data_IF_768487534187
#
_entry.id   IF_768487534187
#
_cell.length_a   1.000
_cell.length_b   1.000
_cell.length_c   1.000
_cell.angle_alpha   90.00
_cell.angle_beta   90.00
_cell.angle_gamma   90.00
#
_symmetry.space_group_name_H-M   'P 1'
#
loop_
_entity.id
_entity.type
_entity.pdbx_description
1 polymer ?
#
# COMPACT_ATOMS: atom_id res chain seq x y z
N UNK A 1 8.06 16.05 6.29
CA UNK A 1 7.96 17.19 5.23
C UNK A 1 6.92 18.15 5.56
N UNK A 2 6.79 19.05 6.00
CA UNK A 2 5.74 20.38 6.48
C UNK A 2 4.32 19.77 4.86
N UNK A 3 3.32 19.42 5.64
CA UNK A 3 3.08 19.68 3.97
C UNK A 3 2.61 21.10 3.92
N UNK A 4 3.32 21.90 2.94
CA UNK A 4 3.26 23.55 2.27
C UNK A 4 1.98 23.45 1.60
N UNK A 5 1.01 24.10 2.10
CA UNK A 5 -0.44 24.01 2.01
C UNK A 5 -0.42 24.73 0.39
N UNK A 6 0.82 25.63 0.40
CA UNK A 6 0.62 26.63 -0.77
C UNK A 6 1.51 25.92 -2.07
N UNK A 7 2.27 24.78 -1.69
CA UNK A 7 2.56 24.41 -3.05
C UNK A 7 1.96 23.79 -4.05
N UNK A 8 2.18 24.53 -4.85
CA UNK A 8 1.90 24.59 -6.18
C UNK A 8 1.96 23.69 -7.22
N UNK A 9 3.12 23.25 -7.41
CA UNK A 9 4.26 22.56 -8.19
C UNK A 9 4.19 21.22 -7.69
N UNK A 10 5.00 20.12 -8.40
CA UNK A 10 5.14 18.68 -8.55
C UNK A 10 5.93 18.80 -6.97
N UNK A 11 5.97 18.20 -6.30
CA UNK A 11 7.16 17.64 -5.04
C UNK A 11 8.43 17.43 -5.82
N UNK A 12 9.74 18.13 -5.75
CA UNK A 12 10.84 17.24 -6.10
C UNK A 12 11.08 16.34 -5.58
N UNK A 13 10.95 15.13 -5.79
CA UNK A 13 11.82 13.78 -5.04
C UNK A 13 13.53 13.65 -4.96
N UNK A 14 13.84 12.11 -4.21
CA UNK A 14 14.97 12.59 -3.65
C UNK A 14 15.87 11.70 -4.19
N UNK A 15 15.54 10.82 -5.61
CA UNK A 15 15.82 9.76 -6.66
C UNK A 15 16.69 10.68 -8.53
N UNK A 16 17.61 9.92 -8.12
CA UNK A 16 17.63 10.36 -10.08
C UNK A 16 16.20 10.72 -11.18
N UNK A 17 15.90 9.46 -10.91
CA UNK A 17 14.40 9.39 -11.47
C UNK A 17 13.57 10.41 -11.27
N UNK A 18 13.66 10.88 -9.94
CA UNK A 18 12.42 11.45 -9.42
C UNK A 18 12.93 12.69 -10.12
N UNK A 19 14.16 13.12 -9.80
CA UNK A 19 14.63 14.63 -10.23
C UNK A 19 14.46 14.79 -12.00
N UNK A 20 14.93 13.57 -12.54
CA UNK A 20 14.23 13.53 -14.22
C UNK A 20 12.95 14.33 -14.26
N UNK A 21 11.77 13.23 -13.73
CA UNK A 21 10.52 13.44 -14.08
C UNK A 21 10.24 14.71 -13.20
N UNK A 22 10.88 15.42 -12.47
CA UNK A 22 10.44 16.76 -12.33
C UNK A 22 11.02 17.85 -13.12
N UNK A 23 12.20 17.86 -13.95
CA UNK A 23 12.50 18.68 -14.73
C UNK A 23 11.59 18.46 -16.56
N UNK A 24 11.30 17.11 -16.21
CA UNK A 24 10.70 17.19 -17.54
C UNK A 24 8.75 17.81 -17.52
N UNK A 25 8.57 17.89 -15.86
CA UNK A 25 7.53 18.45 -15.74
C UNK A 25 7.85 19.89 -15.86
N UNK A 26 9.03 20.27 -15.62
CA UNK A 26 8.90 21.71 -15.68
C UNK A 26 9.20 22.10 -17.61
N UNK A 27 9.85 21.60 -17.99
CA UNK A 27 10.28 21.40 -19.40
C UNK A 27 8.60 22.05 -19.52
N UNK A 28 7.99 20.92 -19.70
CA UNK A 28 6.48 21.02 -20.15
C UNK A 28 5.43 22.02 -19.86
N UNK A 29 5.90 22.27 -18.69
CA UNK A 29 5.09 23.52 -18.12
C UNK A 29 5.14 24.84 -18.44
N UNK A 30 6.74 25.05 -19.02
CA UNK A 30 7.21 26.21 -19.31
C UNK A 30 6.58 26.51 -20.85
N UNK A 31 6.68 25.39 -21.54
CA UNK A 31 6.30 25.42 -22.93
C UNK A 31 5.10 25.54 -23.31
N UNK A 32 3.50 25.17 -22.07
CA UNK A 32 1.97 24.93 -21.65
C UNK A 32 2.00 26.70 -21.35
N UNK A 33 3.63 27.32 -20.72
CA UNK A 33 3.10 28.50 -20.26
C UNK A 33 3.13 29.83 -21.44
N UNK A 34 4.51 29.41 -22.31
CA UNK A 34 4.65 30.01 -23.32
C UNK A 34 3.38 30.49 -24.17
N UNK A 35 2.66 28.64 -24.78
CA UNK A 35 2.07 28.99 -25.44
C UNK A 35 0.23 29.56 -24.98
N UNK A 36 0.07 29.83 -23.64
CA UNK A 36 -1.02 30.46 -23.03
C UNK A 36 -0.47 31.54 -23.38
N UNK A 37 0.38 32.07 -22.90
CA UNK A 37 0.57 33.56 -22.90
C UNK A 37 0.71 34.31 -24.56
N UNK A 38 1.32 33.63 -25.17
CA UNK A 38 0.96 33.63 -26.94
C UNK A 38 -0.94 33.85 -27.19
N UNK A 39 -1.41 32.39 -26.90
CA UNK A 39 -2.98 32.61 -27.72
C UNK A 39 -3.86 33.73 -26.60
N UNK A 40 -3.19 33.39 -25.25
CA UNK A 40 -3.83 35.20 -24.39
C UNK A 40 -3.81 35.98 -24.99
N UNK A 41 -2.37 36.41 -25.29
CA UNK A 41 -1.88 38.06 -25.78
C UNK A 41 -2.70 38.15 -26.98
N UNK A 42 -2.98 37.00 -28.15
CA UNK A 42 -3.62 37.83 -29.20
C UNK A 42 -5.20 37.58 -29.13
N UNK A 43 -5.67 36.78 -28.06
CA UNK A 43 -7.17 36.96 -27.59
C UNK A 43 -7.57 38.13 -26.97
N UNK A 44 -7.10 38.49 -26.12
CA UNK A 44 -6.98 40.05 -25.52
C UNK A 44 -7.02 41.08 -26.51
N UNK A 45 -5.56 41.35 -27.52
CA UNK A 45 -5.38 41.97 -28.65
C UNK A 45 -6.94 42.13 -29.47
N UNK A 46 -7.14 41.11 -30.15
CA UNK A 46 -8.83 41.08 -30.83
C UNK A 46 -9.33 41.35 -29.99
N UNK A 47 -10.09 41.03 -28.81
CA UNK A 47 -11.16 41.99 -27.88
C UNK A 47 -10.96 43.45 -28.18
N UNK A 48 -9.69 43.67 -27.86
CA UNK A 48 -9.43 45.15 -27.65
C UNK A 48 -9.16 46.14 -28.91
N UNK A 49 -8.25 45.36 -29.78
CA UNK A 49 -8.61 46.19 -31.21
C UNK A 49 -9.75 45.78 -32.17
N UNK A 50 -10.30 44.61 -32.06
CA UNK A 50 -11.16 44.64 -33.15
C UNK A 50 -12.99 44.89 -32.22
N UNK A 51 -13.05 45.94 -32.02
CA UNK A 51 -14.69 46.06 -31.06
C UNK A 51 -15.19 46.66 -32.63
N UNK A 52 -16.46 46.54 -32.72
CA UNK A 52 -17.44 47.66 -33.39
C UNK A 52 -17.51 48.75 -33.51
N UNK A 53 -16.84 49.65 -32.62
CA UNK A 53 -16.80 51.15 -32.43
C UNK A 53 -15.34 51.38 -33.34
N UNK A 54 -14.38 50.42 -33.53
CA UNK A 54 -13.01 50.74 -34.04
C UNK A 54 -12.76 50.07 -35.36
N UNK A 55 -13.78 49.16 -35.72
CA UNK A 55 -14.06 47.80 -36.77
C UNK A 55 -15.38 48.07 -37.09
N UNK A 56 -16.18 49.34 -37.59
CA UNK A 56 -17.73 49.10 -38.35
C UNK A 56 -17.58 47.91 -39.13
N UNK A 57 -16.96 47.98 -40.30
CA UNK A 57 -16.67 47.00 -41.03
C UNK A 57 -16.02 45.66 -41.02
N UNK A 58 -16.61 44.47 -41.13
CA UNK A 58 -15.59 43.49 -40.91
C UNK A 58 -14.94 43.04 -42.03
N UNK A 59 -13.68 42.57 -41.87
CA UNK A 59 -12.98 41.95 -42.97
C UNK A 59 -14.02 40.70 -43.36
N UNK A 60 -13.65 40.63 -44.53
CA UNK A 60 -14.50 39.11 -45.39
C UNK A 60 -13.44 37.71 -45.96
N UNK A 61 -12.41 38.38 -45.44
CA UNK A 61 -11.70 36.64 -45.58
C UNK A 61 -12.28 35.80 -44.49
N UNK A 62 -12.11 34.80 -45.01
CA UNK A 62 -12.65 33.23 -44.78
C UNK A 62 -11.53 32.26 -44.19
N UNK A 63 -10.40 32.44 -44.87
CA UNK A 63 -9.18 31.19 -44.85
C UNK A 63 -7.93 32.16 -45.13
N UNK A 64 -6.85 31.51 -44.65
CA UNK A 64 -5.39 32.03 -44.40
C UNK A 64 -4.71 30.23 -44.53
N UNK A 65 -4.25 29.91 -45.75
CA UNK A 65 -3.47 28.44 -45.72
C UNK A 65 -2.41 28.27 -45.25
N UNK A 66 -1.48 30.05 -45.05
CA UNK A 66 0.01 29.88 -44.55
C UNK A 66 -0.15 30.12 -43.18
N UNK A 67 -1.64 30.24 -42.11
CA UNK A 67 -1.27 30.39 -40.93
C UNK A 67 -2.25 28.96 -40.59
N UNK A 68 -3.33 28.49 -41.44
CA UNK A 68 -3.50 27.34 -41.21
C UNK A 68 -2.67 25.74 -40.78
N UNK A 69 -1.37 25.84 -41.59
CA UNK A 69 -0.25 25.58 -42.03
C UNK A 69 0.51 25.48 -40.57
N UNK A 70 1.00 27.06 -40.05
CA UNK A 70 2.02 27.15 -39.32
C UNK A 70 1.33 26.69 -37.87
N UNK A 71 -0.48 26.87 -37.71
CA UNK A 71 -0.52 26.40 -36.43
C UNK A 71 -0.62 24.66 -36.56
N UNK A 72 -0.51 24.17 -37.41
CA UNK A 72 -0.70 22.87 -37.26
C UNK A 72 0.96 22.15 -37.42
N UNK A 73 1.60 22.94 -37.70
CA UNK A 73 3.45 22.47 -38.12
C UNK A 73 3.69 22.81 -36.85
N UNK A 74 3.46 24.03 -35.82
CA UNK A 74 4.33 24.13 -34.77
C UNK A 74 3.96 22.83 -33.46
N UNK A 75 2.58 22.98 -33.17
CA UNK A 75 2.80 22.29 -32.36
C UNK A 75 2.72 20.43 -32.19
N UNK A 76 2.98 20.08 -33.51
CA UNK A 76 3.44 18.87 -33.65
C UNK A 76 5.17 18.83 -33.55
N UNK A 77 5.50 19.72 -33.90
CA UNK A 77 6.78 19.29 -33.82
C UNK A 77 7.13 19.88 -32.31
N UNK A 78 6.64 20.63 -31.75
CA UNK A 78 6.60 20.70 -29.97
C UNK A 78 6.71 19.32 -29.64
N UNK A 79 5.62 18.58 -30.11
CA UNK A 79 5.13 17.07 -29.60
C UNK A 79 6.30 16.48 -29.91
N UNK A 80 7.12 16.50 -30.94
CA UNK A 80 7.52 15.87 -31.14
C UNK A 80 9.19 15.98 -30.16
N UNK A 81 9.10 17.10 -30.11
CA UNK A 81 10.33 17.55 -28.95
C UNK A 81 10.15 17.46 -27.67
N UNK A 82 8.92 17.18 -27.14
CA UNK A 82 8.72 16.64 -25.90
C UNK A 82 8.90 15.28 -25.68
N UNK A 83 8.56 14.63 -27.11
CA UNK A 83 8.31 12.71 -27.00
C UNK A 83 9.78 12.00 -26.88
N UNK A 84 10.87 12.79 -26.92
CA UNK A 84 11.98 12.48 -27.29
C UNK A 84 12.17 12.35 -25.55
N UNK A 85 12.93 13.19 -24.51
CA UNK A 85 12.96 13.27 -23.65
C UNK A 85 12.11 12.40 -22.47
N UNK A 86 10.75 12.68 -22.86
CA UNK A 86 9.64 11.87 -22.43
C UNK A 86 9.84 10.39 -22.66
N UNK A 87 10.55 10.26 -23.61
CA UNK A 87 10.22 8.26 -23.93
C UNK A 87 11.57 8.00 -23.81
N UNK A 88 13.19 8.41 -23.34
CA UNK A 88 14.07 8.55 -22.83
C UNK A 88 14.35 8.50 -21.33
N UNK A 89 13.18 8.83 -20.67
CA UNK A 89 12.93 8.73 -19.01
C UNK A 89 12.34 7.44 -18.75
N UNK A 90 10.92 7.62 -19.59
CA UNK A 90 10.29 6.14 -19.62
C UNK A 90 10.58 4.55 -19.80
N UNK A 91 11.61 4.87 -20.84
CA UNK A 91 12.68 3.64 -20.96
C UNK A 91 13.23 3.46 -19.63
N UNK A 92 14.14 4.49 -19.11
CA UNK A 92 14.85 4.10 -17.63
C UNK A 92 13.61 3.61 -16.66
N UNK A 93 12.52 4.29 -16.37
CA UNK A 93 11.77 4.00 -15.48
C UNK A 93 11.43 2.23 -15.24
N UNK A 94 11.35 1.86 -16.75
CA UNK A 94 10.92 0.39 -16.98
C UNK A 94 12.13 -1.05 -17.13
N UNK A 95 13.05 -0.53 -16.54
CA UNK A 95 14.70 -1.24 -16.63
C UNK A 95 14.25 -2.20 -15.33
N UNK A 96 13.85 -3.63 -15.82
CA UNK A 96 13.34 -4.83 -14.89
C UNK A 96 14.63 -5.39 -14.32
N UNK A 97 15.40 -5.18 -14.71
CA UNK A 97 17.15 -5.94 -14.31
C UNK A 97 16.95 -6.28 -12.70
N UNK A 98 17.34 -7.22 -12.42
CA UNK A 98 17.49 -7.46 -10.48
C UNK A 98 18.26 -6.71 -9.62
N UNK A 99 17.63 -6.10 -8.78
CA UNK A 99 18.23 -4.84 -7.66
C UNK A 99 18.82 -5.90 -6.49
N UNK A 100 19.66 -4.89 -5.93
CA UNK A 100 20.83 -5.72 -5.30
C UNK A 100 19.72 -6.39 -3.99
N UNK A 101 18.46 -5.72 -3.70
CA UNK A 101 17.60 -6.18 -2.41
C UNK A 101 16.35 -6.63 -3.50
N UNK A 102 15.16 -7.19 -3.26
CA UNK A 102 14.37 -7.73 -4.45
C UNK A 102 13.37 -7.88 -2.88
N UNK A 103 12.06 -7.13 -3.43
CA UNK A 103 10.67 -7.18 -2.49
C UNK A 103 9.88 -7.39 -2.87
N UNK A 104 9.06 -8.14 -2.66
CA UNK A 104 7.70 -8.72 -3.25
C UNK A 104 6.90 -7.83 -2.53
N UNK A 105 5.53 -6.80 -3.05
CA UNK A 105 4.83 -6.15 -2.35
C UNK A 105 3.70 -6.37 -2.92
N UNK A 106 2.23 -7.01 -1.71
CA UNK A 106 1.28 -7.24 -2.31
C UNK A 106 0.43 -6.95 -1.67
N UNK A 107 -0.57 -6.35 -2.19
CA UNK A 107 -1.85 -5.42 -1.37
C UNK A 107 -2.95 -6.24 -0.53
N UNK A 108 -3.13 -5.75 0.38
CA UNK A 108 -4.68 -6.93 1.01
C UNK A 108 -5.46 -5.49 1.31
N UNK A 109 -6.78 -5.69 1.32
CA UNK A 109 -7.87 -4.96 2.39
C UNK A 109 -7.73 -4.83 3.57
N UNK A 110 -6.92 -3.97 4.41
CA UNK A 110 -6.50 -2.59 3.73
C UNK A 110 -5.22 -2.94 4.77
N UNK A 111 -4.07 -3.47 4.25
CA UNK A 111 -2.95 -3.42 4.32
C UNK A 111 -1.85 -3.64 3.74
N UNK A 112 -0.43 -3.42 3.72
CA UNK A 112 0.43 -4.26 2.66
C UNK A 112 1.23 -5.18 3.31
N UNK A 113 1.80 -6.22 2.58
CA UNK A 113 2.49 -7.28 2.89
C UNK A 113 4.14 -7.28 1.95
N UNK A 114 4.78 -7.40 2.61
CA UNK A 114 6.26 -7.23 2.15
C UNK A 114 7.07 -8.01 2.80
N UNK A 115 7.88 -8.93 1.41
CA UNK A 115 8.81 -10.43 0.98
C UNK A 115 9.83 -10.08 0.77
N UNK A 116 11.09 -9.89 1.48
CA UNK A 116 12.32 -9.71 0.95
C UNK A 116 12.88 -11.02 0.56
N UNK A 117 13.42 -11.27 -0.86
CA UNK A 117 13.26 -12.25 -1.84
C UNK A 117 14.46 -13.51 -1.14
N UNK A 118 15.69 -12.46 -1.14
CA UNK A 118 17.15 -12.80 -0.84
C UNK A 118 16.95 -13.39 0.86
N UNK A 119 16.30 -12.81 1.43
CA UNK A 119 16.63 -12.74 2.98
C UNK A 119 15.60 -13.99 4.23
N UNK A 120 14.61 -14.18 3.18
CA UNK A 120 13.31 -14.35 3.61
C UNK A 120 12.64 -14.23 5.03
N UNK A 121 12.53 -12.95 4.54
CA UNK A 121 11.84 -11.86 5.33
C UNK A 121 10.38 -11.83 5.15
N UNK A 122 9.32 -11.98 5.85
CA UNK A 122 8.11 -11.50 5.27
C UNK A 122 7.03 -11.24 6.77
N UNK A 123 6.83 -9.97 6.51
CA UNK A 123 5.52 -9.31 7.07
C UNK A 123 4.52 -8.23 7.03
N UNK A 124 3.52 -8.12 7.42
CA UNK A 124 2.17 -7.25 7.19
C UNK A 124 2.59 -5.53 8.07
N UNK A 125 2.43 -4.90 6.68
CA UNK A 125 1.94 -3.15 7.39
C UNK A 125 1.11 -2.78 7.19
N UNK A 126 0.64 -2.34 8.36
CA UNK A 126 -0.85 -1.84 9.27
C UNK A 126 -0.68 -0.47 9.52
N UNK A 127 -1.52 0.04 9.50
CA UNK A 127 -2.13 1.44 10.09
C UNK A 127 -1.79 1.47 11.36
N UNK A 128 -0.91 2.52 11.99
CA UNK A 128 -0.75 2.34 13.58
C UNK A 128 -1.31 3.59 14.13
N UNK A 129 -2.26 4.42 12.99
CA UNK A 129 -2.61 5.45 13.98
C UNK A 129 -3.64 5.20 14.70
N UNK A 130 -3.73 5.55 16.30
CA UNK A 130 -4.59 5.61 17.37
C UNK A 130 -6.03 5.71 17.02
N UNK A 131 -6.78 5.04 17.17
CA UNK A 131 -8.41 4.65 16.97
C UNK A 131 -8.75 6.07 17.34
N UNK A 132 -8.60 6.42 18.67
CA UNK A 132 -8.80 8.12 19.01
C UNK A 132 -8.44 8.85 18.55
N UNK A 133 -7.69 8.73 17.50
CA UNK A 133 -7.25 10.04 16.34
C UNK A 133 -8.61 10.40 15.42
N UNK A 134 -8.36 8.79 15.25
CA UNK A 134 -9.43 8.36 13.76
C UNK A 134 -11.10 8.68 14.03
N UNK A 135 -11.61 8.57 15.45
CA UNK A 135 -12.61 9.00 15.99
C UNK A 135 -12.69 10.51 16.23
N UNK A 136 -12.01 11.35 16.23
CA UNK A 136 -11.87 12.49 16.79
C UNK A 136 -11.95 12.82 18.57
N UNK A 137 -11.75 11.64 19.12
CA UNK A 137 -11.74 11.69 20.24
C UNK A 137 -10.85 13.01 20.54
N UNK A 138 -9.66 12.93 20.11
CA UNK A 138 -7.81 13.06 20.57
C UNK A 138 -7.75 14.21 19.27
N UNK A 139 -6.51 15.65 19.41
CA UNK A 139 -6.20 16.03 18.41
C UNK A 139 -5.00 15.23 17.46
N UNK A 140 -5.60 15.42 15.68
CA UNK A 140 -5.05 14.32 15.29
C UNK A 140 -3.23 14.86 15.46
N UNK A 141 -2.28 14.08 15.04
CA UNK A 141 -0.86 13.87 15.06
C UNK A 141 -0.39 14.25 13.90
N UNK A 142 0.56 15.01 13.76
CA UNK A 142 1.34 15.70 12.61
C UNK A 142 1.37 14.72 11.29
N UNK A 143 1.73 13.00 11.61
CA UNK A 143 1.73 12.09 10.61
C UNK A 143 0.16 11.07 10.39
N UNK A 144 -1.02 11.74 10.76
CA UNK A 144 -1.66 11.50 11.07
C UNK A 144 -2.44 10.65 9.78
N UNK A 145 -2.77 9.23 9.80
CA UNK A 145 -3.22 8.20 8.92
C UNK A 145 -1.42 8.05 7.90
N UNK A 146 -0.49 8.07 8.10
CA UNK A 146 0.66 8.18 7.47
C UNK A 146 1.74 7.76 8.22
N UNK A 147 1.64 6.57 9.30
CA UNK A 147 2.10 6.10 10.31
C UNK A 147 1.92 4.20 10.23
N UNK A 148 2.71 3.60 10.45
CA UNK A 148 2.87 2.34 10.35
C UNK A 148 3.15 1.27 11.10
N UNK A 149 2.82 0.27 11.81
CA UNK A 149 3.42 -0.52 13.05
C UNK A 149 4.57 -1.44 12.19
N UNK A 150 4.58 -1.66 11.25
CA UNK A 150 5.94 -2.24 10.54
C UNK A 150 6.38 -1.53 8.86
N UNK A 151 7.47 -0.97 9.45
CA UNK A 151 8.28 0.04 7.79
C UNK A 151 8.92 -1.31 7.54
N UNK A 152 8.72 -0.60 5.48
CA UNK A 152 9.66 -1.31 4.89
C UNK A 152 11.24 -0.54 4.87
N UNK A 153 12.23 -1.18 5.19
CA UNK A 153 13.53 -0.91 5.46
C UNK A 153 14.39 -1.28 4.39
N UNK A 154 14.81 -0.22 3.68
CA UNK A 154 16.17 -0.50 2.21
C UNK A 154 17.45 0.00 2.92
N UNK A 155 18.19 -0.54 2.08
CA UNK A 155 19.92 0.01 2.11
C UNK A 155 19.80 1.31 1.34
N UNK A 156 20.38 2.37 1.64
CA UNK A 156 20.71 3.75 0.81
C UNK A 156 21.83 2.96 -0.27
N UNK A 157 21.76 3.82 -0.96
CA UNK A 157 23.04 3.70 -2.78
C UNK A 157 23.02 2.45 -3.04
N UNK A 158 21.86 1.35 -2.84
CA UNK A 158 21.65 0.01 -3.82
C UNK A 158 20.45 0.63 -4.08
N UNK A 159 20.34 -0.51 -5.79
CA UNK A 159 19.14 -0.99 -6.58
C UNK A 159 18.35 -1.78 -5.81
N UNK A 160 17.51 -1.44 -5.32
CA UNK A 160 16.30 -2.04 -4.66
C UNK A 160 15.40 -1.81 -5.82
N UNK A 161 14.65 -3.23 -6.17
CA UNK A 161 13.64 -4.01 -7.23
C UNK A 161 12.31 -3.75 -6.26
N UNK A 162 11.20 -3.69 -6.93
CA UNK A 162 9.62 -3.83 -5.72
C UNK A 162 9.22 -4.62 -7.10
N UNK A 163 8.37 -5.77 -6.56
CA UNK A 163 7.22 -6.88 -7.25
C UNK A 163 6.02 -6.54 -6.95
N UNK A 164 4.93 -5.95 -7.35
CA UNK A 164 4.15 -5.22 -7.29
C UNK A 164 2.64 -6.25 -7.51
N UNK A 165 1.93 -6.59 -6.46
CA UNK A 165 0.77 -7.56 -6.71
C UNK A 165 -0.35 -7.33 -6.06
N UNK A 166 -1.17 -7.49 -5.95
CA UNK A 166 -2.42 -7.66 -4.89
C UNK A 166 -2.96 -8.97 -4.47
N UNK A 167 -3.13 -9.63 -3.65
CA UNK A 167 -3.80 -10.61 -3.43
C UNK A 167 -6.04 -10.06 -3.54
N UNK A 168 -6.61 -9.37 -3.57
CA UNK A 168 -7.53 -9.39 -3.76
C UNK A 168 -8.38 -8.42 -4.86
N UNK A 169 -8.42 -7.20 -4.38
CA UNK A 169 -9.09 -5.92 -5.12
C UNK A 169 -7.60 -5.18 -5.92
N UNK A 170 -7.77 -4.57 -7.04
CA UNK A 170 -6.78 -3.62 -7.23
C UNK A 170 -6.28 -2.43 -6.42
N UNK A 171 -5.10 -2.23 -6.37
CA UNK A 171 -4.60 -1.16 -5.38
C UNK A 171 -2.88 -0.40 -6.12
N UNK A 172 -2.69 0.86 -5.40
CA UNK A 172 -1.75 1.45 -5.90
C UNK A 172 -0.74 1.63 -4.98
N UNK A 173 0.58 1.02 -5.46
CA UNK A 173 1.80 1.29 -3.87
C UNK A 173 2.15 2.62 -4.43
N UNK A 174 2.40 3.99 -4.13
CA UNK A 174 2.41 5.35 -4.29
C UNK A 174 3.53 6.20 -3.19
N UNK A 175 4.66 6.23 -3.94
CA UNK A 175 5.67 6.87 -2.88
C UNK A 175 6.66 8.01 -3.72
N UNK A 176 5.36 9.01 -3.13
CA UNK A 176 6.20 10.19 -3.98
C UNK A 176 7.31 10.96 -4.01
N UNK A 177 8.18 10.53 -3.06
CA UNK A 177 9.45 11.19 -2.81
C UNK A 177 10.16 9.81 -4.00
N UNK A 178 9.73 9.01 -3.98
CA UNK A 178 10.66 8.10 -5.44
C UNK A 178 9.97 8.25 -6.22
N UNK A 179 9.50 8.95 -6.85
CA UNK A 179 8.65 9.03 -7.85
C UNK A 179 8.04 8.15 -8.68
N UNK A 180 7.55 6.65 -7.92
CA UNK A 180 7.29 5.27 -8.01
C UNK A 180 5.72 5.36 -7.81
N UNK A 181 4.61 5.30 -8.60
CA UNK A 181 3.35 5.13 -8.68
C UNK A 181 3.44 4.10 -9.54
N UNK A 182 2.84 2.83 -8.67
CA UNK A 182 2.53 1.13 -9.48
C UNK A 182 1.47 0.63 -9.12
N UNK A 183 0.68 -0.15 -9.64
CA UNK A 183 -0.51 -0.66 -9.48
C UNK A 183 -0.53 -2.43 -9.00
N UNK A 184 -1.09 -2.23 -8.09
CA UNK A 184 -0.80 -3.65 -7.57
C UNK A 184 -2.24 -3.94 -7.92
N UNK A 185 -2.11 -5.30 -8.92
CA UNK A 185 -2.98 -5.67 -9.84
C UNK A 185 -3.04 -7.55 -9.10
N UNK A 186 -4.27 -7.95 -8.97
CA UNK A 186 -4.76 -9.13 -8.34
C UNK A 186 -4.18 -10.47 -9.97
N UNK A 187 -3.38 -11.37 -9.97
CA UNK A 187 -3.05 -12.16 -10.51
C UNK A 187 -1.75 -11.41 -11.37
N UNK A 188 -1.34 -10.61 -11.48
CA UNK A 188 -0.28 -9.61 -12.53
C UNK A 188 0.80 -9.65 -11.32
N UNK A 189 1.98 -9.45 -11.85
CA UNK A 189 3.33 -8.32 -10.70
C UNK A 189 3.53 -7.45 -11.89
N UNK A 190 3.26 -6.47 -11.59
CA UNK A 190 4.23 -5.32 -11.80
C UNK A 190 5.59 -4.89 -10.94
N UNK A 191 6.59 -4.31 -11.84
CA UNK A 191 7.88 -3.99 -11.30
C UNK A 191 8.03 -2.42 -11.36
N UNK A 192 8.88 -2.46 -10.50
CA UNK A 192 9.48 -0.76 -10.26
C UNK A 192 10.80 -0.99 -9.42
N UNK A 193 12.13 0.33 -9.65
CA UNK A 193 13.09 0.14 -8.77
C UNK A 193 13.62 1.44 -8.40
N UNK A 194 14.05 1.50 -7.74
CA UNK A 194 14.56 2.41 -7.16
C UNK A 194 16.42 2.46 -6.92
N UNK A 195 17.25 3.52 -6.33
CA UNK A 195 18.39 4.25 -5.61
C UNK A 195 17.78 5.06 -5.04
N UNK A 196 17.91 5.47 -3.73
CA UNK A 196 17.94 6.04 -2.62
C UNK A 196 19.36 6.13 -1.89
N UNK A 197 19.72 7.15 -2.02
CA UNK A 197 21.50 7.74 -1.59
C UNK A 197 20.90 8.55 -0.14
N UNK A 198 19.76 9.12 0.24
CA UNK A 198 19.43 9.74 1.27
C UNK A 198 19.04 8.90 2.38
N UNK A 199 19.88 8.23 3.52
CA UNK A 199 19.02 8.10 4.91
C UNK A 199 17.92 8.95 5.60
N UNK A 200 16.57 8.27 5.42
CA UNK A 200 15.50 8.85 6.36
C UNK A 200 14.19 7.90 5.68
N UNK A 201 13.18 8.64 6.08
CA UNK A 201 11.97 7.85 6.34
C UNK A 201 11.12 8.67 5.19
N UNK A 202 10.32 8.10 4.55
CA UNK A 202 9.66 7.99 3.47
C UNK A 202 7.99 7.78 3.09
N UNK A 203 7.57 8.82 2.97
CA UNK A 203 5.75 8.18 3.23
C UNK A 203 5.02 8.35 1.90
N UNK A 204 4.15 7.32 1.62
CA UNK A 204 3.34 7.20 0.72
C UNK A 204 2.03 6.48 1.14
N UNK A 205 1.27 6.18 -0.18
CA UNK A 205 -0.29 6.16 0.36
C UNK A 205 -0.58 4.50 -0.96
N UNK A 206 -1.84 4.43 -0.32
CA UNK A 206 -2.46 3.33 -1.59
C UNK A 206 -3.22 5.08 -2.38
N UNK A 207 -3.24 4.61 -3.53
CA UNK A 207 -3.61 5.61 -5.15
C UNK A 207 -5.20 4.98 -5.82
N UNK A 208 -5.12 3.43 -5.81
CA UNK A 208 -6.31 3.06 -6.48
C UNK A 208 -7.34 2.79 -5.54
N UNK A 209 -8.52 3.17 -5.61
CA UNK A 209 -9.79 2.77 -4.60
C UNK A 209 -9.81 1.41 -4.71
N UNK A 210 -9.75 1.36 -3.21
CA UNK A 210 -9.42 -0.49 -2.87
C UNK A 210 -10.78 -0.48 -1.87
N UNK A 211 -11.96 0.09 -1.43
CA UNK A 211 -12.85 -0.06 -0.94
C UNK A 211 -13.00 0.81 0.25
N UNK A 212 -13.62 0.60 1.21
CA UNK A 212 -14.36 1.20 2.47
C UNK A 212 -12.81 2.15 3.49
N UNK A 213 -11.92 1.24 3.25
CA UNK A 213 -10.71 1.72 4.05
C UNK A 213 -9.54 1.99 3.16
N UNK A 214 -9.67 2.26 2.21
CA UNK A 214 -8.55 3.27 1.31
C UNK A 214 -7.75 3.91 1.35
N UNK A 215 -8.34 4.52 2.63
CA UNK A 215 -7.11 5.40 2.95
C UNK A 215 -6.21 5.36 4.36
N UNK A 216 -6.74 4.07 4.38
CA UNK A 216 -6.13 3.54 5.89
C UNK A 216 -4.98 2.80 5.59
N UNK A 217 -4.06 2.69 4.53
CA UNK A 217 -3.91 1.90 4.03
C UNK A 217 -1.95 2.44 3.78
N UNK A 218 -1.51 3.42 4.57
CA UNK A 218 -0.05 3.90 4.36
C UNK A 218 1.03 2.99 3.69
N UNK A 219 2.25 3.88 3.23
CA UNK A 219 3.22 3.36 3.10
C UNK A 219 4.42 4.25 4.30
N UNK A 220 5.13 3.11 4.30
CA UNK A 220 6.66 3.64 5.31
C UNK A 220 7.38 3.13 4.80
N UNK A 221 8.91 3.86 4.17
CA UNK A 221 9.79 3.13 3.71
C UNK A 221 10.96 4.22 4.52
N UNK A 222 11.80 3.36 5.29
CA UNK A 222 12.79 3.45 6.20
C UNK A 222 14.14 3.20 5.30
N UNK A 223 15.43 4.26 4.68
CA UNK A 223 16.04 4.04 4.20
C UNK A 223 17.49 4.38 5.23
N UNK A 224 18.60 3.39 5.07
CA UNK A 224 19.49 3.47 5.93
C UNK A 224 20.44 2.78 5.76
N UNK A 225 21.83 3.28 6.28
CA UNK A 225 22.86 2.77 6.36
C UNK A 225 23.29 1.35 5.51
N UNK A 226 24.20 0.91 4.94
CA UNK A 226 24.04 -0.80 4.94
C UNK A 226 24.45 -1.38 6.07
N UNK A 227 25.15 -0.91 7.18
CA UNK A 227 25.23 -1.18 8.53
C UNK A 227 24.01 -1.08 9.36
N UNK A 228 23.67 -0.52 8.95
CA UNK A 228 22.03 -0.95 10.20
C UNK A 228 21.20 -1.25 9.42
N UNK A 229 21.25 -1.75 7.74
CA UNK A 229 20.15 -2.51 7.37
C UNK A 229 20.27 -4.19 7.51
N UNK A 230 22.00 -4.48 7.47
CA UNK A 230 22.71 -5.74 8.11
C UNK A 230 21.52 -6.10 9.24
N UNK A 231 22.15 -5.49 10.35
CA UNK A 231 21.40 -5.55 11.70
C UNK A 231 19.74 -5.91 11.67
N UNK A 232 19.45 -5.02 11.07
CA UNK A 232 18.02 -5.12 10.82
C UNK A 232 17.30 -6.03 10.18
N UNK A 233 18.02 -7.11 9.39
CA UNK A 233 17.64 -8.38 8.40
C UNK A 233 18.03 -8.97 9.40
N UNK A 234 19.27 -9.26 10.25
CA UNK A 234 19.53 -9.63 11.13
C UNK A 234 18.49 -9.98 12.68
N UNK A 235 18.19 -8.86 13.06
CA UNK A 235 17.44 -9.03 13.69
C UNK A 235 15.87 -9.95 13.52
N UNK A 236 15.37 -9.59 12.50
CA UNK A 236 13.89 -10.35 11.90
C UNK A 236 14.75 -11.29 11.75
N UNK A 237 15.81 -11.89 11.13
CA UNK A 237 16.10 -13.41 11.36
C UNK A 237 16.23 -13.81 12.63
N UNK A 238 16.52 -13.16 14.09
CA UNK A 238 16.84 -13.72 15.07
C UNK A 238 14.72 -13.75 15.62
N UNK A 239 14.12 -12.93 15.18
CA UNK A 239 12.61 -12.82 15.50
C UNK A 239 11.85 -14.21 14.99
N UNK A 240 12.59 -14.71 13.26
CA UNK A 240 12.23 -16.30 12.95
C UNK A 240 11.96 -17.17 13.70
N UNK A 241 13.17 -17.46 13.87
CA UNK A 241 13.80 -18.38 14.55
C UNK A 241 13.24 -18.67 15.95
N UNK A 242 12.93 -17.41 16.71
CA UNK A 242 12.38 -17.08 18.26
C UNK A 242 10.82 -18.01 17.94
N UNK A 243 10.28 -17.76 16.36
CA UNK A 243 8.99 -17.56 16.58
C UNK A 243 8.89 -19.38 16.17
N UNK A 244 9.70 -19.84 15.35
CA UNK A 244 9.89 -21.13 15.12
C UNK A 244 10.06 -21.88 16.56
N UNK A 245 10.82 -21.36 17.48
CA UNK A 245 11.10 -22.24 18.98
C UNK A 245 9.91 -22.36 19.13
N UNK A 246 9.21 -21.07 19.40
CA UNK A 246 7.52 -21.14 20.13
C UNK A 246 6.60 -21.80 19.53
N UNK A 247 6.74 -22.13 18.36
CA UNK A 247 5.93 -23.24 17.42
C UNK A 247 6.35 -24.65 17.87
N UNK A 248 6.88 -25.09 18.49
CA UNK A 248 7.51 -26.29 18.54
C UNK A 248 7.62 -26.68 20.42
N UNK A 249 6.94 -25.26 21.36
CA UNK A 249 6.70 -25.27 22.67
C UNK A 249 5.88 -25.85 23.10
N UNK A 250 5.68 -26.51 24.31
CA UNK A 250 4.62 -27.02 25.22
C UNK A 250 3.51 -26.08 25.59
N UNK A 251 2.69 -25.85 24.98
CA UNK A 251 1.81 -24.16 25.68
C UNK A 251 1.23 -24.71 26.68
N UNK A 252 0.39 -23.88 27.43
CA UNK A 252 -0.44 -24.20 28.50
C UNK A 252 -1.95 -23.65 27.75
N UNK A 253 -2.80 -23.85 28.57
CA UNK A 253 -3.98 -23.29 28.00
C UNK A 253 -4.39 -21.54 28.60
N UNK A 254 -3.93 -21.53 29.59
CA UNK A 254 -3.63 -20.21 30.39
C UNK A 254 -2.92 -19.31 29.26
N UNK A 255 -1.38 -19.63 28.85
CA UNK A 255 -0.91 -18.80 27.88
C UNK A 255 -1.51 -18.37 26.44
N UNK A 256 -1.99 -19.22 26.34
CA UNK A 256 -2.63 -19.58 25.18
C UNK A 256 -3.74 -18.65 25.04
N UNK A 257 -4.49 -18.57 25.88
CA UNK A 257 -5.76 -18.12 26.15
C UNK A 257 -5.07 -16.62 26.49
N UNK A 258 -4.26 -16.14 27.26
CA UNK A 258 -3.82 -14.85 27.26
C UNK A 258 -3.26 -13.76 25.85
N UNK A 259 -2.69 -14.58 24.90
CA UNK A 259 -2.19 -14.61 24.24
C UNK A 259 -3.33 -14.32 22.97
N UNK A 260 -4.05 -15.21 22.74
CA UNK A 260 -5.22 -15.59 21.95
C UNK A 260 -6.54 -14.27 22.13
N UNK A 261 -6.39 -13.61 23.30
CA UNK A 261 -7.65 -12.36 23.34
C UNK A 261 -6.34 -11.24 22.82
N UNK A 262 -5.45 -10.84 23.27
CA UNK A 262 -4.87 -9.71 22.66
C UNK A 262 -4.87 -9.74 20.75
N UNK A 263 -4.78 -11.02 20.16
CA UNK A 263 -5.20 -11.41 18.68
C UNK A 263 -5.84 -11.15 18.20
N UNK A 264 -7.23 -11.35 19.03
CA UNK A 264 -8.42 -11.54 19.18
C UNK A 264 -8.82 -10.42 18.77
N UNK A 265 -8.46 -9.20 20.00
CA UNK A 265 -8.97 -7.56 19.87
C UNK A 265 -8.67 -7.24 18.70
N UNK A 266 -7.52 -7.69 18.13
CA UNK A 266 -6.68 -6.87 16.77
C UNK A 266 -7.54 -7.51 16.02
N UNK A 267 -7.84 -8.38 15.62
CA UNK A 267 -8.10 -8.89 14.23
C UNK A 267 -9.55 -9.32 13.99
N UNK A 268 -10.33 -9.64 15.40
CA UNK A 268 -11.38 -10.26 15.48
C UNK A 268 -12.48 -9.34 15.94
N UNK A 269 -12.22 -8.44 16.88
CA UNK A 269 -13.45 -7.57 17.77
C UNK A 269 -14.78 -6.79 16.35
N UNK A 270 -13.75 -6.34 15.50
CA UNK A 270 -14.77 -5.41 14.67
C UNK A 270 -15.28 -5.80 14.03
N UNK A 271 -15.32 -6.90 13.72
CA UNK A 271 -16.69 -7.97 13.52
C UNK A 271 -17.31 -8.91 14.59
N UNK A 272 -16.62 -9.93 15.47
CA UNK A 272 -17.28 -10.60 15.81
C UNK A 272 -17.81 -9.98 17.59
N UNK A 273 -17.12 -8.50 17.69
CA UNK A 273 -17.21 -7.73 19.02
C UNK A 273 -16.74 -8.82 20.25
N UNK A 274 -16.54 -8.43 21.13
CA UNK A 274 -15.84 -8.14 22.58
C UNK A 274 -16.57 -9.46 23.30
N UNK A 275 -17.41 -9.83 22.89
CA UNK A 275 -18.26 -10.89 24.47
C UNK A 275 -18.08 -11.87 22.75
N UNK A 276 -17.90 -11.53 21.52
CA UNK A 276 -17.95 -13.27 20.56
C UNK A 276 -19.48 -13.16 20.16
N UNK A 277 -20.13 -12.20 20.53
CA UNK A 277 -21.72 -12.01 20.32
C UNK A 277 -21.95 -12.37 18.59
N UNK A 278 -21.19 -11.66 18.03
CA UNK A 278 -21.04 -11.00 16.31
C UNK A 278 -22.22 -9.57 16.31
N UNK A 279 -22.41 -9.50 14.93
CA UNK A 279 -23.55 -8.81 14.65
C UNK A 279 -24.73 -9.21 13.75
N UNK A 280 -26.40 -9.41 14.23
CA UNK A 280 -27.09 -10.49 14.04
C UNK A 280 -27.55 -10.13 12.39
N UNK A 281 -27.43 -11.17 11.80
CA UNK A 281 -27.77 -11.28 10.51
C UNK A 281 -26.85 -10.32 9.15
N UNK A 282 -25.72 -10.05 10.12
CA UNK A 282 -24.00 -9.89 9.41
C UNK A 282 -23.05 -10.62 9.65
N UNK A 283 -23.03 -10.50 10.80
CA UNK A 283 -21.42 -11.04 11.19
C UNK A 283 -21.90 -12.13 12.20
N UNK A 284 -21.53 -13.69 11.96
CA UNK A 284 -22.11 -14.38 13.23
C UNK A 284 -20.70 -14.28 14.51
N UNK A 285 -21.92 -15.30 15.22
CA UNK A 285 -21.21 -15.24 16.46
C UNK A 285 -20.25 -16.27 17.01
N UNK A 286 -19.40 -16.17 17.89
CA UNK A 286 -18.53 -17.23 18.45
C UNK A 286 -19.08 -18.13 19.64
N UNK A 287 -19.43 -16.84 20.30
CA UNK A 287 -19.58 -17.35 21.39
C UNK A 287 -21.36 -18.57 21.17
N UNK A 288 -21.20 -19.36 21.53
CA UNK A 288 -22.20 -20.75 21.19
C UNK A 288 -22.22 -21.60 20.22
N UNK A 289 -21.35 -20.76 19.18
CA UNK A 289 -21.40 -21.30 17.63
C UNK A 289 -20.70 -22.91 17.75
N UNK A 290 -21.14 -23.78 16.81
CA UNK A 290 -21.10 -25.02 16.66
C UNK A 290 -19.71 -25.19 16.54
N UNK A 291 -19.38 -24.55 15.48
CA UNK A 291 -18.12 -24.60 14.90
C UNK A 291 -16.63 -24.46 16.40
N UNK A 292 -16.87 -22.93 16.95
CA UNK A 292 -16.19 -23.09 18.23
C UNK A 292 -16.23 -24.13 19.08
N UNK A 293 -17.63 -24.57 19.59
CA UNK A 293 -17.72 -25.63 20.45
C UNK A 293 -17.44 -27.34 20.24
N UNK A 294 -17.15 -27.84 18.80
CA UNK A 294 -17.22 -29.00 18.50
C UNK A 294 -16.39 -29.30 17.25
N UNK A 295 -15.81 -28.14 16.33
CA UNK A 295 -15.45 -28.38 15.29
C UNK A 295 -14.39 -27.63 15.18
N UNK A 296 -13.03 -28.24 15.99
CA UNK A 296 -11.34 -28.03 15.44
C UNK A 296 -10.97 -27.57 14.34
N UNK A 297 -11.15 -28.90 13.28
CA UNK A 297 -10.88 -28.85 12.25
C UNK A 297 -11.25 -27.53 11.54
N UNK A 298 -12.46 -27.31 11.47
CA UNK A 298 -12.98 -26.57 10.27
C UNK A 298 -13.43 -25.53 10.56
N UNK A 299 -12.57 -24.81 12.31
CA UNK A 299 -12.23 -23.39 13.03
C UNK A 299 -10.92 -23.50 12.33
N UNK A 300 -9.99 -24.09 12.11
CA UNK A 300 -8.63 -23.93 11.84
C UNK A 300 -8.61 -23.69 10.21
N UNK A 301 -9.24 -24.39 9.33
CA UNK A 301 -9.78 -24.51 7.84
C UNK A 301 -10.51 -22.96 7.78
N UNK A 302 -11.33 -22.42 8.27
CA UNK A 302 -11.85 -20.82 8.01
C UNK A 302 -10.78 -20.12 8.35
N UNK A 303 -9.43 -20.17 9.15
CA UNK A 303 -8.79 -18.71 9.47
C UNK A 303 -7.95 -19.65 8.76
N UNK A 304 -7.31 -20.61 8.54
CA UNK A 304 -6.43 -20.19 7.03
C UNK A 304 -7.31 -20.16 5.52
N UNK A 305 -8.32 -20.46 5.13
CA UNK A 305 -8.64 -20.01 3.58
C UNK A 305 -9.69 -19.24 3.74
N UNK A 306 -10.67 -18.83 5.09
CA UNK A 306 -11.72 -17.57 4.91
C UNK A 306 -12.59 -18.27 4.56
N UNK A 307 -13.67 -17.60 4.23
CA UNK A 307 -15.31 -18.34 4.22
C UNK A 307 -15.60 -17.71 2.56
N UNK A 308 -15.44 -18.61 1.49
CA UNK A 308 -15.84 -18.11 -0.09
C UNK A 308 -16.97 -17.77 0.29
N UNK A 309 -17.24 -16.02 -0.41
CA UNK A 309 -18.34 -15.33 -0.45
C UNK A 309 -18.88 -15.01 0.65
N UNK A 310 -18.19 -14.90 1.57
CA UNK A 310 -18.38 -14.45 3.21
C UNK A 310 -17.20 -12.71 3.17
N UNK A 311 -17.54 -12.18 4.31
CA UNK A 311 -16.48 -11.27 4.81
C UNK A 311 -15.54 -11.89 5.79
N UNK A 312 -15.51 -12.88 5.58
CA UNK A 312 -14.55 -13.67 6.70
C UNK A 312 -13.37 -14.05 5.53
N UNK A 313 -12.38 -13.39 6.02
CA UNK A 313 -10.74 -13.49 4.75
C UNK A 313 -10.02 -14.65 5.46
N UNK A 314 -9.66 -14.88 5.01
CA UNK A 314 -7.82 -15.74 5.40
C UNK A 314 -7.57 -15.09 6.30
N UNK A 315 -7.03 -15.61 7.87
CA UNK A 315 -5.85 -15.34 8.96
C UNK A 315 -4.33 -15.96 8.54
N UNK A 316 -4.01 -16.77 7.60
CA UNK A 316 -2.78 -17.73 6.81
C UNK A 316 -2.00 -16.74 7.35
N UNK A 317 -1.72 -15.84 7.12
CA UNK A 317 -0.84 -14.33 7.94
C UNK A 317 -0.05 -14.23 9.11
N UNK A 318 -1.28 -14.99 10.01
CA UNK A 318 -0.75 -15.26 11.25
C UNK A 318 -0.19 -16.31 11.46
N UNK A 319 1.01 -16.00 12.41
CA UNK A 319 1.90 -17.44 12.60
C UNK A 319 1.22 -18.59 13.59
N UNK A 320 1.89 -19.67 13.32
CA UNK A 320 1.21 -21.10 14.03
C UNK A 320 0.54 -20.77 15.23
N UNK A 321 1.73 -20.23 16.03
CA UNK A 321 1.08 -19.61 17.56
C UNK A 321 0.11 -18.31 17.70
N UNK A 322 0.11 -17.55 16.53
CA UNK A 322 -1.09 -16.55 17.07
C UNK A 322 -2.17 -17.27 16.66
N UNK A 323 -2.31 -18.36 15.67
CA UNK A 323 -3.41 -19.13 15.16
C UNK A 323 -3.78 -19.63 16.05
N UNK A 324 -3.18 -21.10 16.37
CA UNK A 324 -3.71 -22.10 18.10
C UNK A 324 -4.34 -20.82 19.12
N UNK A 325 -3.55 -20.25 19.01
CA UNK A 325 -3.70 -19.09 20.70
C UNK A 325 -5.19 -18.37 20.43
N UNK A 326 -5.76 -17.73 19.36
CA UNK A 326 -6.46 -17.43 18.98
C UNK A 326 -7.92 -18.15 18.57
N UNK A 327 -7.62 -19.27 18.16
CA UNK A 327 -8.81 -20.28 17.72
C UNK A 327 -8.82 -20.88 19.02
N UNK A 328 -7.77 -21.32 20.17
CA UNK A 328 -8.04 -21.86 21.79
C UNK A 328 -8.81 -20.39 22.32
N UNK A 329 -8.89 -19.44 22.55
CA UNK A 329 -8.93 -18.57 22.82
C UNK A 329 -10.92 -18.28 22.85
N UNK A 330 -10.91 -18.40 21.13
CA UNK A 330 -12.09 -18.59 21.11
C UNK A 330 -13.30 -19.49 21.15
N UNK A 331 -12.49 -20.87 21.69
CA UNK A 331 -13.15 -22.03 22.08
C UNK A 331 -13.30 -21.92 23.25
N UNK A 332 -12.65 -21.23 24.15
CA UNK A 332 -12.77 -21.05 25.42
C UNK A 332 -13.24 -20.31 26.37
N UNK A 333 -13.26 -18.96 25.50
CA UNK A 333 -14.16 -17.76 26.06
C UNK A 333 -15.49 -18.17 26.16
N UNK A 334 -16.03 -17.29 26.88
CA UNK A 334 -17.96 -16.89 27.09
C UNK A 334 -18.22 -17.77 27.19
N UNK A 335 -17.95 -19.01 28.03
CA UNK A 335 -18.77 -20.21 28.25
C UNK A 335 -18.92 -21.37 27.08
N UNK A 336 -18.37 -21.15 26.21
CA UNK A 336 -17.39 -22.35 25.29
C UNK A 336 -16.59 -23.20 25.48
N UNK A 337 -15.98 -23.45 26.86
CA UNK A 337 -15.21 -24.13 27.35
C UNK A 337 -16.02 -25.16 27.80
N UNK A 338 -17.51 -24.62 28.59
CA UNK A 338 -18.20 -25.71 29.34
C UNK A 338 -19.00 -26.35 28.72
N UNK A 339 -19.72 -25.58 27.71
CA UNK A 339 -20.57 -25.91 26.42
C UNK A 339 -19.93 -26.88 25.70
N UNK A 340 -18.67 -26.92 25.16
CA UNK A 340 -18.32 -27.69 23.67
C UNK A 340 -16.98 -28.86 24.28
N UNK A 341 -16.64 -29.43 23.45
CA UNK A 341 -15.58 -30.48 23.56
C UNK A 341 -14.56 -30.53 24.37
N UNK A 342 -13.69 -28.74 24.39
CA UNK A 342 -12.63 -28.52 25.82
C UNK A 342 -11.96 -28.56 24.80
N UNK A 343 -11.60 -29.24 23.80
CA UNK A 343 -10.23 -28.81 23.40
C UNK A 343 -9.83 -27.89 22.85
N UNK A 344 -8.28 -27.36 22.69
CA UNK A 344 -7.37 -26.44 22.39
C UNK A 344 -7.20 -26.60 21.45
N UNK A 345 -6.43 -25.67 20.58
CA UNK A 345 -5.50 -25.71 19.35
C UNK A 345 -4.21 -25.16 19.70
N UNK A 346 -3.39 -26.02 19.22
CA UNK A 346 -1.72 -25.84 19.99
C UNK A 346 -1.06 -25.72 18.34
N UNK A 347 0.08 -24.68 18.08
CA UNK A 347 0.56 -24.77 17.22
C UNK A 347 1.13 -26.18 16.34
N UNK A 348 1.30 -26.83 16.65
CA UNK A 348 1.22 -28.14 15.68
C UNK A 348 0.20 -28.53 15.10
N UNK A 349 -0.92 -28.17 15.41
CA UNK A 349 -2.40 -28.66 14.61
C UNK A 349 -2.39 -27.52 13.65
N UNK A 350 -2.11 -26.77 13.46
CA UNK A 350 -1.67 -25.46 12.69
C UNK A 350 -0.72 -25.98 11.61
N UNK A 351 0.91 -26.45 12.03
CA UNK A 351 1.67 -27.20 11.01
C UNK A 351 1.13 -28.33 10.57
N UNK A 352 0.13 -29.03 11.05
CA UNK A 352 0.22 -30.28 10.48
C UNK A 352 -1.22 -30.00 9.52
N UNK A 353 -2.26 -29.25 9.81
CA UNK A 353 -3.03 -28.48 8.63
C UNK A 353 -2.32 -27.87 7.39
N UNK A 354 -0.90 -27.42 7.66
CA UNK A 354 -0.13 -27.00 6.40
C UNK A 354 0.60 -27.90 5.63
N UNK A 355 1.09 -28.95 6.48
CA UNK A 355 1.40 -30.19 5.44
C UNK A 355 0.50 -30.90 4.49
N UNK A 356 0.93 -30.97 3.56
CA UNK A 356 0.11 -31.34 2.37
C UNK A 356 0.01 -32.89 2.86
N UNK A 357 -1.74 -33.61 2.82
CA UNK A 357 -2.24 -34.87 3.31
C UNK A 357 -1.87 -35.05 2.05
N UNK A 358 -0.93 -36.63 2.38
CA UNK A 358 -0.26 -37.44 1.35
C UNK A 358 -1.40 -38.37 0.71
#
# INVERSE_FOLDING_TARGET
MSADWFALNMTRGITDISNEVFELHMLIFWICVAIGVAVFSVMFYSMWAHTKKKNPVPAKFHENHKLEIAWTIIPFLILIAMAVPASKTLVKIYDDEAGDVNIQITGYQWKWQYNYLEDDISFFSNLSTDLDEIYNLVPKGENYLQEVDEMVVIPAGKKVRFLITANDVIHSWWLPAFAIKQDAIPGFVNTAWTIVDEPGIYRGKCTELCGKNHGFMPIVVKVVEQAEYDEWVYGKKQEAIKLAELTTKDWTIAELMERGENIYDVNCVACHQTAGQGIAGIFPALAGSDIALNNKDRHIEILMEGVQGAAMNSFDYLSEVELAAVITYTRQAWGNAENGDGEIVVPKDIVDYKEPKI
#
